data_IF_283652059597
#
_entry.id   IF_283652059597
#
_cell.length_a   1.000
_cell.length_b   1.000
_cell.length_c   1.000
_cell.angle_alpha   90.00
_cell.angle_beta   90.00
_cell.angle_gamma   90.00
#
_symmetry.space_group_name_H-M   'P 1'
#
loop_
_entity.id
_entity.type
_entity.pdbx_description
1 polymer ?
#
# COMPACT_ATOMS: atom_id res chain seq x y z
N UNK A 1 10.54 -0.95 -1.72
CA UNK A 1 10.54 -1.43 -3.09
C UNK A 1 9.55 -2.90 -3.67
N UNK A 2 8.29 -3.16 -3.33
CA UNK A 2 7.42 -4.08 -3.56
C UNK A 2 7.89 -4.96 -4.95
N UNK A 3 7.58 -5.90 -5.53
CA UNK A 3 7.54 -6.43 -6.69
C UNK A 3 6.16 -6.03 -7.22
N UNK A 4 5.03 -5.63 -6.63
CA UNK A 4 4.16 -5.40 -7.18
C UNK A 4 3.79 -4.16 -8.59
N UNK A 5 4.92 -2.82 -8.29
CA UNK A 5 5.29 -1.84 -8.74
C UNK A 5 5.58 -2.40 -10.25
N UNK A 6 6.15 -3.20 -10.87
CA UNK A 6 5.75 -3.73 -11.99
C UNK A 6 4.65 -3.95 -12.81
N UNK A 7 3.76 -4.05 -12.11
CA UNK A 7 2.34 -5.22 -13.27
C UNK A 7 1.02 -3.80 -12.74
N UNK A 8 1.33 -3.15 -11.94
CA UNK A 8 0.13 -2.39 -11.68
C UNK A 8 0.60 -0.71 -11.63
N UNK A 9 -0.63 0.09 -12.59
CA UNK A 9 -0.37 1.58 -12.61
C UNK A 9 -0.25 2.45 -11.37
N UNK A 10 -1.32 1.90 -10.69
CA UNK A 10 -1.92 2.18 -9.35
C UNK A 10 -1.82 1.54 -8.23
N UNK A 11 -1.55 1.18 -7.02
CA UNK A 11 -1.98 0.54 -6.11
C UNK A 11 -2.24 0.98 -4.92
N UNK A 12 -3.82 1.12 -4.27
CA UNK A 12 -4.27 1.90 -3.21
C UNK A 12 -4.23 0.71 -2.10
N UNK A 13 -3.71 1.55 -0.54
CA UNK A 13 -3.70 0.48 0.61
C UNK A 13 -4.39 1.04 1.42
N UNK A 14 -5.50 0.34 1.73
CA UNK A 14 -6.18 0.55 2.62
C UNK A 14 -5.62 0.03 4.68
N UNK A 15 -4.82 1.36 4.45
CA UNK A 15 -4.87 1.47 6.37
C UNK A 15 -5.54 1.72 7.31
N UNK A 16 -5.76 0.38 8.04
CA UNK A 16 -6.52 0.79 9.38
C UNK A 16 -6.47 2.41 10.45
N UNK A 17 -7.06 2.44 11.42
CA UNK A 17 -6.85 3.41 11.58
C UNK A 17 -5.98 3.89 12.75
N UNK A 18 -5.03 2.29 12.87
CA UNK A 18 -3.87 2.48 13.57
C UNK A 18 -2.31 3.31 13.02
N UNK A 19 -2.19 4.45 12.98
CA UNK A 19 -0.82 4.95 12.18
C UNK A 19 0.05 4.07 12.87
N UNK A 20 0.07 4.31 14.44
CA UNK A 20 1.64 3.59 15.10
C UNK A 20 1.95 1.93 14.56
N UNK A 21 1.11 1.32 14.31
CA UNK A 21 1.07 -0.07 13.63
C UNK A 21 2.47 -0.12 12.60
N UNK A 22 3.18 -0.83 13.13
CA UNK A 22 4.80 -1.47 11.97
C UNK A 22 4.37 -1.28 10.91
N UNK A 23 3.79 -1.71 10.41
CA UNK A 23 2.91 -1.97 9.40
C UNK A 23 2.65 -0.85 8.30
N UNK A 24 2.16 0.13 9.01
CA UNK A 24 1.52 1.45 8.82
C UNK A 24 2.36 2.06 8.69
N UNK A 25 3.32 1.93 9.45
CA UNK A 25 4.86 3.14 8.94
C UNK A 25 5.78 2.71 8.04
N UNK A 26 5.69 1.96 7.76
CA UNK A 26 6.63 1.17 6.79
C UNK A 26 5.91 1.32 5.33
N UNK A 27 4.56 1.22 5.34
CA UNK A 27 3.69 1.92 4.05
C UNK A 27 3.74 2.99 3.90
N UNK A 28 3.32 3.93 5.08
CA UNK A 28 3.57 5.53 4.75
C UNK A 28 4.99 5.68 4.35
N UNK A 29 5.95 5.45 4.71
CA UNK A 29 7.36 5.77 4.03
C UNK A 29 7.76 5.58 2.60
N UNK A 30 6.85 4.29 1.36
CA UNK A 30 6.85 4.45 0.43
C UNK A 30 5.66 4.81 -0.36
N UNK A 31 4.51 5.76 0.06
CA UNK A 31 3.63 5.94 -0.47
C UNK A 31 3.89 7.13 -0.98
N UNK A 32 3.49 7.59 -2.66
CA UNK A 32 3.39 8.46 -3.12
C UNK A 32 2.51 9.49 -3.23
N UNK A 33 1.03 9.21 -2.34
CA UNK A 33 0.13 10.26 -1.96
C UNK A 33 -0.70 9.70 -0.98
N UNK A 34 -1.58 10.64 0.18
CA UNK A 34 -2.11 10.06 1.41
C UNK A 34 -3.32 10.84 1.41
N UNK A 35 -4.48 9.56 1.22
CA UNK A 35 -6.00 10.45 1.69
C UNK A 35 -6.13 9.98 2.85
N UNK A 36 -7.02 10.76 3.64
CA UNK A 36 -7.12 10.69 5.09
C UNK A 36 -8.55 11.43 4.92
N UNK A 37 -9.76 10.11 5.18
CA UNK A 37 -11.09 10.27 5.20
C UNK A 37 -11.58 10.56 6.81
N UNK A 38 -12.08 11.48 6.81
CA UNK A 38 -12.54 12.06 8.35
C UNK A 38 -14.40 12.28 7.89
N UNK A 39 -14.96 11.86 8.72
CA UNK A 39 -15.96 12.90 8.66
C UNK A 39 -16.32 14.05 9.41
N UNK A 40 -17.30 14.60 8.84
CA UNK A 40 -17.27 16.19 8.71
C UNK A 40 -17.99 17.15 9.88
N UNK A 41 -17.35 16.14 10.98
CA UNK A 41 -17.57 16.42 12.40
C UNK A 41 -16.53 16.66 13.57
N UNK A 42 -16.68 17.42 14.76
CA UNK A 42 -15.41 17.52 15.14
C UNK A 42 -14.51 16.34 15.78
N UNK A 43 -14.94 15.32 16.04
CA UNK A 43 -14.68 14.76 16.80
C UNK A 43 -13.42 13.38 15.62
N UNK A 44 -14.67 13.91 13.85
CA UNK A 44 -13.45 13.34 13.23
C UNK A 44 -12.13 13.85 12.87
N UNK A 45 -12.84 15.53 12.47
CA UNK A 45 -11.51 16.51 11.97
C UNK A 45 -10.58 16.21 13.31
N UNK A 46 -11.15 15.82 14.52
CA UNK A 46 -9.93 16.23 15.30
C UNK A 46 -8.89 14.93 15.00
N UNK A 47 -9.08 13.75 14.90
CA UNK A 47 -8.80 12.88 14.63
C UNK A 47 -7.67 12.84 13.02
N UNK A 48 -8.37 13.55 12.35
CA UNK A 48 -7.47 13.75 10.49
C UNK A 48 -6.85 14.86 11.33
N UNK A 49 -6.94 15.85 12.05
CA UNK A 49 -5.75 17.17 12.12
C UNK A 49 -4.57 15.58 13.24
N UNK A 50 -4.99 15.02 14.40
CA UNK A 50 -4.39 14.23 14.90
C UNK A 50 -3.16 13.47 13.90
N UNK A 51 -3.97 12.72 12.76
CA UNK A 51 -2.97 12.35 11.85
C UNK A 51 -1.96 13.37 11.11
N UNK A 52 -2.27 14.23 10.50
CA UNK A 52 -1.43 15.59 9.93
C UNK A 52 -0.44 15.84 10.78
N UNK A 53 -0.38 15.86 12.15
CA UNK A 53 0.28 16.21 13.36
C UNK A 53 1.42 15.05 13.51
N UNK A 54 0.72 14.12 13.70
CA UNK A 54 1.87 12.74 13.85
C UNK A 54 2.91 12.45 12.15
N UNK A 55 2.10 12.85 10.95
CA UNK A 55 3.45 13.04 10.38
C UNK A 55 4.13 13.92 10.02
N UNK A 56 3.99 15.05 10.32
CA UNK A 56 5.29 16.05 11.10
C UNK A 56 5.84 15.95 12.48
N UNK A 57 5.20 15.30 13.03
CA UNK A 57 6.39 14.79 14.22
C UNK A 57 7.48 13.83 13.80
N UNK A 58 7.05 12.71 12.56
CA UNK A 58 7.73 12.30 11.93
C UNK A 58 8.49 12.46 11.19
N UNK A 59 8.56 13.52 10.66
CA UNK A 59 9.40 14.36 9.44
C UNK A 59 8.98 13.58 8.42
N UNK A 60 7.33 13.39 7.79
CA UNK A 60 7.44 12.90 7.07
C UNK A 60 6.12 13.70 6.42
N UNK A 61 7.34 15.42 5.88
CA UNK A 61 6.72 16.40 5.67
C UNK A 61 6.14 16.58 4.52
N UNK A 62 7.01 15.64 3.26
CA UNK A 62 6.96 15.12 1.91
C UNK A 62 5.58 14.40 1.60
N UNK A 63 5.08 13.89 2.25
CA UNK A 63 3.78 13.27 2.54
C UNK A 63 2.64 14.12 3.09
N UNK A 64 2.91 14.46 3.89
CA UNK A 64 1.55 15.53 4.74
C UNK A 64 1.64 16.71 3.70
N UNK A 65 2.47 17.49 2.53
CA UNK A 65 2.35 18.09 1.54
C UNK A 65 1.71 16.95 0.09
N UNK A 66 2.03 15.77 0.33
CA UNK A 66 1.16 14.84 -1.02
C UNK A 66 0.09 14.16 -0.01
N UNK A 67 -0.63 15.43 0.98
CA UNK A 67 -2.40 14.14 1.19
C UNK A 67 -3.35 14.89 0.91
N UNK A 68 -4.55 14.38 1.06
CA UNK A 68 -5.97 15.78 0.69
C UNK A 68 -6.38 14.73 1.81
N UNK A 69 -6.85 16.20 2.42
CA UNK A 69 -8.42 15.83 3.57
C UNK A 69 -9.88 15.09 3.08
N UNK A 70 -10.33 14.02 3.34
CA UNK A 70 -11.90 14.29 2.82
C UNK A 70 -12.67 14.17 3.67
N UNK A 71 -13.54 15.21 3.71
CA UNK A 71 -14.39 15.29 4.59
C UNK A 71 -16.20 15.13 3.94
N UNK A 72 -16.20 13.65 4.46
CA UNK A 72 -17.07 12.80 3.97
C UNK A 72 -18.46 12.68 4.72
N UNK A 73 -19.67 13.07 4.56
CA UNK A 73 -21.03 12.96 4.57
C UNK A 73 -21.52 11.56 4.69
N UNK A 74 -21.33 10.46 5.78
CA UNK A 74 -22.05 9.39 5.35
C UNK A 74 -23.40 8.83 6.02
N UNK A 75 -24.28 9.92 6.67
CA UNK A 75 -25.34 9.83 7.20
C UNK A 75 -26.42 10.92 6.72
N UNK A 76 -26.05 11.58 6.27
CA UNK A 76 -26.59 13.60 5.94
C UNK A 76 -26.97 14.25 6.62
N UNK A 77 -26.73 13.84 8.11
CA UNK A 77 -26.41 14.94 9.17
C UNK A 77 -25.96 16.26 9.30
N UNK A 78 -24.53 15.97 8.37
CA UNK A 78 -23.75 17.19 8.33
C UNK A 78 -24.54 18.65 8.00
N UNK A 79 -23.98 19.57 9.48
CA UNK A 79 -24.54 20.99 9.20
C UNK A 79 -23.70 21.57 8.03
N UNK A 80 -23.84 22.32 7.01
CA UNK A 80 -23.39 23.03 5.99
C UNK A 80 -22.12 24.26 6.69
N UNK A 81 -22.83 24.73 7.58
CA UNK A 81 -21.88 25.63 8.19
C UNK A 81 -20.84 24.85 9.23
N UNK A 82 -21.00 23.43 9.93
CA UNK A 82 -19.88 23.39 10.31
C UNK A 82 -19.16 23.03 9.05
N UNK A 83 -19.41 22.19 8.79
CA UNK A 83 -18.58 21.58 7.26
C UNK A 83 -17.35 22.29 6.93
N UNK A 84 -18.08 23.68 6.70
CA UNK A 84 -17.27 24.61 5.64
C UNK A 84 -16.30 25.44 6.72
N UNK A 85 -16.65 25.25 8.00
CA UNK A 85 -15.99 25.50 9.07
C UNK A 85 -14.43 24.77 9.70
N UNK A 86 -14.72 23.38 9.15
CA UNK A 86 -13.69 22.34 9.36
C UNK A 86 -12.83 22.29 8.23
N UNK A 87 -13.56 22.45 7.05
CA UNK A 87 -12.85 22.72 5.45
C UNK A 87 -11.61 23.75 5.80
N UNK A 88 -12.30 25.11 6.18
CA UNK A 88 -11.44 25.84 6.64
C UNK A 88 -10.05 25.97 7.15
N UNK A 89 -10.34 25.45 8.43
CA UNK A 89 -9.33 25.10 9.02
C UNK A 89 -8.36 24.12 8.63
N UNK A 90 -8.70 22.91 8.14
CA UNK A 90 -7.74 22.59 7.19
C UNK A 90 -6.99 23.41 6.04
N UNK A 91 -7.72 23.96 5.28
CA UNK A 91 -6.93 24.74 4.37
C UNK A 91 -6.20 25.76 5.05
N UNK A 92 -6.31 26.18 6.08
CA UNK A 92 -5.72 27.37 6.55
C UNK A 92 -4.05 26.84 7.28
N UNK A 93 -4.60 25.43 7.44
CA UNK A 93 -3.18 24.77 7.83
C UNK A 93 -2.54 23.92 6.40
N UNK A 94 -2.70 24.51 5.32
CA UNK A 94 -2.25 24.30 4.21
C UNK A 94 -2.50 22.83 3.47
N UNK A 95 -3.68 22.16 3.92
CA UNK A 95 -3.78 21.19 3.52
C UNK A 95 -4.92 21.35 2.36
N UNK A 96 -5.18 20.41 0.89
CA UNK A 96 -6.22 20.14 0.30
C UNK A 96 -7.05 19.79 0.88
N UNK A 97 -8.86 20.46 0.95
CA UNK A 97 -9.61 19.46 1.44
C UNK A 97 -10.68 19.13 0.39
N UNK A 98 -11.27 17.92 0.68
CA UNK A 98 -12.32 17.65 -0.47
C UNK A 98 -13.97 17.72 0.20
N UNK A 99 -14.76 18.42 0.34
CA UNK A 99 -16.07 18.06 1.02
C UNK A 99 -16.72 16.87 -0.46
N UNK A 100 -17.30 15.68 1.05
CA UNK A 100 -18.28 14.69 -0.04
C UNK A 100 -19.43 14.97 0.40
N UNK A 101 -20.62 15.11 -0.22
CA UNK A 101 -22.02 15.03 0.15
C UNK A 101 -22.47 13.56 0.44
N UNK A 102 -23.43 13.43 1.12
CA UNK A 102 -23.86 12.21 1.61
C UNK A 102 -24.38 11.16 0.57
N UNK A 103 -24.07 10.60 -0.21
CA UNK A 103 -24.87 9.20 -1.27
C UNK A 103 -25.46 8.61 -0.37
N UNK A 104 -26.49 8.09 -0.43
CA UNK A 104 -26.92 6.56 -0.36
C UNK A 104 -26.44 5.10 -0.38
N UNK A 105 -26.14 5.61 -1.80
CA UNK A 105 -25.51 4.55 -2.71
C UNK A 105 -24.05 4.07 -1.92
N UNK A 106 -23.58 4.79 -0.96
CA UNK A 106 -22.62 4.65 -0.82
C UNK A 106 -22.44 4.14 1.20
N UNK A 107 -23.40 3.76 1.40
CA UNK A 107 -23.91 3.70 2.92
C UNK A 107 -24.43 2.11 2.86
N UNK A 108 -24.62 1.06 1.80
CA UNK A 108 -24.89 -0.08 2.29
C UNK A 108 -23.18 -1.26 2.35
N UNK A 109 -22.20 -0.50 1.76
CA UNK A 109 -20.69 -1.02 1.93
C UNK A 109 -20.79 -2.08 0.74
N UNK A 110 -19.99 -2.03 -0.22
CA UNK A 110 -20.30 -3.55 -1.13
C UNK A 110 -19.58 -2.77 -2.05
N UNK A 111 -19.46 -3.53 -3.60
CA UNK A 111 -19.07 -2.81 -4.84
C UNK A 111 -20.24 -2.14 -5.09
N UNK A 112 -19.57 -0.89 -6.38
CA UNK A 112 -20.66 -0.05 -6.15
C UNK A 112 -20.45 0.52 -7.78
N UNK A 113 -21.49 0.51 -8.39
CA UNK A 113 -21.40 1.13 -10.20
C UNK A 113 -21.07 2.53 -10.02
N UNK A 114 -19.77 2.81 -10.20
CA UNK A 114 -19.61 4.22 -9.90
C UNK A 114 -20.45 5.48 -11.38
N UNK A 115 -20.47 4.41 -12.44
CA UNK A 115 -20.97 4.65 -13.24
C UNK A 115 -22.91 5.77 -13.32
N UNK A 116 -23.42 4.41 -12.82
CA UNK A 116 -24.71 4.77 -12.94
C UNK A 116 -25.67 4.60 -11.53
N UNK A 117 -24.50 4.09 -10.19
CA UNK A 117 -25.21 4.85 -8.95
C UNK A 117 -25.16 5.71 -7.68
N UNK A 118 -23.99 6.10 -8.11
CA UNK A 118 -23.46 7.25 -7.68
C UNK A 118 -24.14 8.54 -8.13
N UNK A 119 -24.33 9.84 -6.97
CA UNK A 119 -25.15 10.98 -7.16
C UNK A 119 -23.96 11.41 -8.42
N UNK A 120 -24.54 12.19 -9.08
CA UNK A 120 -23.45 13.18 -9.92
C UNK A 120 -22.62 14.05 -8.93
N UNK A 121 -23.00 14.52 -7.91
CA UNK A 121 -22.18 15.68 -6.99
C UNK A 121 -21.11 14.70 -6.20
N UNK A 122 -21.71 13.54 -5.86
CA UNK A 122 -20.41 12.38 -4.91
C UNK A 122 -19.92 12.22 -6.06
N UNK A 123 -19.80 12.14 -7.45
CA UNK A 123 -19.19 11.44 -8.68
C UNK A 123 -18.01 12.75 -9.05
N UNK A 124 -18.82 13.59 -8.87
CA UNK A 124 -17.84 15.17 -9.35
C UNK A 124 -16.47 14.96 -8.20
N UNK A 125 -17.20 15.15 -7.09
CA UNK A 125 -15.87 14.80 -5.53
C UNK A 125 -15.01 13.90 -5.74
N UNK A 126 -15.47 12.86 -5.67
CA UNK A 126 -14.50 11.54 -6.02
C UNK A 126 -13.43 11.34 -7.62
N UNK A 127 -14.11 12.21 -8.41
CA UNK A 127 -12.94 12.27 -9.50
C UNK A 127 -12.03 13.56 -9.55
N UNK A 128 -12.75 14.63 -8.49
CA UNK A 128 -11.89 15.89 -7.83
C UNK A 128 -10.77 15.21 -6.99
N UNK A 129 -10.74 14.36 -6.00
CA UNK A 129 -9.58 13.58 -5.55
C UNK A 129 -8.98 13.11 -6.28
N UNK A 130 -9.12 11.97 -7.05
CA UNK A 130 -8.53 11.51 -8.04
C UNK A 130 -7.79 12.30 -8.96
N UNK A 131 -7.96 13.34 -9.27
CA UNK A 131 -7.26 14.35 -10.43
C UNK A 131 -6.00 15.79 -9.16
N UNK A 132 -6.42 15.38 -7.81
CA UNK A 132 -5.62 16.10 -6.53
C UNK A 132 -4.15 15.06 -6.45
N UNK A 133 -4.94 13.41 -6.38
CA UNK A 133 -3.64 12.65 -6.32
C UNK A 133 -2.81 12.13 -7.30
N UNK A 134 -3.46 12.14 -8.90
CA UNK A 134 -2.66 12.46 -9.96
C UNK A 134 -1.62 13.44 -10.19
N UNK A 135 -1.87 14.42 -9.19
CA UNK A 135 -1.27 15.87 -9.79
C UNK A 135 0.09 15.35 -8.31
N UNK A 136 -0.51 14.58 -7.62
CA UNK A 136 1.16 13.80 -6.31
C UNK A 136 1.90 13.15 -7.36
N UNK A 137 1.61 12.64 -8.49
CA UNK A 137 2.32 11.40 -8.56
C UNK A 137 3.32 12.12 -10.14
N UNK A 138 2.64 13.19 -10.63
CA UNK A 138 4.13 14.31 -11.34
C UNK A 138 4.87 14.82 -10.49
N UNK A 139 4.73 15.15 -9.07
CA UNK A 139 5.69 15.50 -8.78
C UNK A 139 6.17 15.11 -7.75
N UNK A 140 6.14 13.55 -7.55
CA UNK A 140 7.41 12.95 -7.29
C UNK A 140 8.90 12.51 -7.68
N UNK A 141 10.13 12.53 -7.29
CA UNK A 141 11.40 12.63 -7.73
C UNK A 141 11.54 11.77 -8.70
N UNK A 142 11.80 11.72 -9.77
CA UNK A 142 12.22 11.35 -11.21
C UNK A 142 12.86 10.39 -10.91
N UNK A 143 13.67 9.63 -10.19
CA UNK A 143 14.30 8.54 -9.16
C UNK A 143 13.78 7.65 -9.27
N UNK A 144 12.54 7.12 -8.49
CA UNK A 144 11.74 6.77 -8.22
C UNK A 144 11.00 5.81 -9.78
N UNK A 145 10.74 6.72 -10.93
CA UNK A 145 10.07 6.41 -12.16
C UNK A 145 10.81 5.71 -13.27
N UNK A 146 11.86 5.16 -12.72
CA UNK A 146 13.44 4.40 -13.32
C UNK A 146 12.65 3.18 -13.80
N UNK A 147 12.14 2.44 -14.50
CA UNK A 147 12.29 1.36 -14.73
C UNK A 147 13.62 0.13 -14.23
N UNK A 148 13.09 -0.79 -13.26
CA UNK A 148 14.43 -1.62 -13.31
C UNK A 148 15.43 -1.78 -14.51
N UNK A 149 16.70 -2.13 -14.58
CA UNK A 149 17.19 -1.99 -16.01
C UNK A 149 17.02 -3.74 -16.38
N UNK A 150 16.36 -4.11 -17.18
CA UNK A 150 16.03 -5.09 -17.91
C UNK A 150 17.61 -5.42 -18.09
N UNK A 151 17.65 -6.64 -17.05
CA UNK A 151 19.15 -7.65 -17.15
C UNK A 151 18.53 -8.38 -18.41
N UNK A 152 19.24 -7.83 -19.43
CA UNK A 152 19.30 -8.99 -20.78
C UNK A 152 20.25 -10.13 -20.40
N UNK A 153 19.69 -11.09 -20.67
CA UNK A 153 19.77 -12.69 -19.97
C UNK A 153 20.88 -12.71 -21.38
N UNK A 154 22.00 -12.47 -20.87
CA UNK A 154 23.37 -13.23 -22.15
C UNK A 154 22.79 -14.66 -22.73
N UNK A 155 22.39 -14.92 -23.80
CA UNK A 155 21.81 -15.98 -24.12
C UNK A 155 23.21 -16.53 -24.56
N UNK A 156 23.88 -17.19 -24.00
CA UNK A 156 25.32 -18.17 -23.95
C UNK A 156 24.62 -19.36 -25.06
N UNK A 157 25.40 -19.25 -26.48
CA UNK A 157 25.70 -19.98 -27.45
C UNK A 157 25.52 -21.33 -27.18
N UNK A 158 24.81 -22.32 -26.51
CA UNK A 158 25.53 -23.68 -26.77
C UNK A 158 25.56 -24.49 -28.44
N UNK A 159 26.49 -23.98 -28.84
CA UNK A 159 27.44 -24.28 -29.76
C UNK A 159 27.41 -26.14 -29.69
N UNK A 160 26.98 -27.09 -30.47
CA UNK A 160 26.78 -28.43 -29.99
C UNK A 160 28.51 -28.74 -30.21
N UNK A 161 29.29 -29.75 -29.49
CA UNK A 161 30.13 -30.35 -29.65
C UNK A 161 29.81 -31.89 -29.44
N UNK A 162 30.39 -32.89 -30.69
CA UNK A 162 29.77 -33.70 -30.70
C UNK A 162 31.08 -34.89 -29.88
N UNK A 163 30.59 -36.08 -28.91
CA UNK A 163 31.45 -36.82 -28.24
C UNK A 163 32.33 -38.02 -29.21
N UNK A 164 33.90 -38.05 -29.40
CA UNK A 164 34.46 -39.08 -29.47
C UNK A 164 34.79 -39.86 -28.20
N UNK A 165 34.63 -40.81 -28.28
CA UNK A 165 34.68 -42.65 -27.36
C UNK A 165 36.34 -42.59 -27.46
N UNK A 166 36.88 -42.88 -26.56
CA UNK A 166 38.03 -44.44 -25.43
C UNK A 166 37.97 -44.32 -24.19
N UNK A 167 38.86 -45.57 -24.09
CA UNK A 167 37.99 -46.58 -23.94
C UNK A 167 38.54 -47.20 -22.19
N UNK A 168 38.07 -48.16 -21.36
CA UNK A 168 38.29 -48.56 -20.45
C UNK A 168 39.57 -49.56 -20.11
N UNK A 169 40.01 -49.63 -19.04
CA UNK A 169 40.67 -50.35 -18.09
C UNK A 169 40.82 -49.99 -16.66
N UNK A 170 40.42 -50.39 -15.63
CA UNK A 170 40.36 -51.97 -15.33
C UNK A 170 41.60 -51.33 -13.73
N UNK A 171 40.98 -51.12 -12.09
CA UNK A 171 41.53 -52.16 -11.29
C UNK A 171 40.87 -51.78 -10.14
N UNK A 172 40.70 -52.46 -9.11
CA UNK A 172 39.61 -52.52 -8.04
C UNK A 172 40.69 -52.16 -7.00
N UNK A 173 40.65 -51.63 -5.84
CA UNK A 173 41.23 -51.69 -4.07
C UNK A 173 40.12 -51.14 -2.98
N UNK A 174 40.18 -51.74 -1.96
CA UNK A 174 38.92 -51.95 -1.25
C UNK A 174 38.45 -50.96 0.28
N UNK A 175 36.99 -51.54 0.73
CA UNK A 175 36.58 -50.57 1.67
C UNK A 175 37.55 -50.66 3.02
N UNK A 176 37.45 -49.94 3.88
CA UNK A 176 37.47 -49.98 5.01
C UNK A 176 35.72 -49.01 5.80
N UNK A 177 35.19 -49.86 6.84
CA UNK A 177 33.72 -49.74 7.92
C UNK A 177 34.51 -49.03 8.54
N UNK A 178 33.98 -48.03 9.39
CA UNK A 178 33.68 -47.69 10.74
C UNK A 178 32.96 -46.89 11.01
N UNK A 179 31.21 -47.30 11.78
CA UNK A 179 30.84 -47.16 12.61
C UNK A 179 30.38 -46.18 12.98
N UNK A 180 28.67 -45.85 13.14
CA UNK A 180 27.34 -44.78 13.97
C UNK A 180 27.96 -44.80 14.75
N UNK A 181 27.12 -43.82 15.78
CA UNK A 181 25.77 -44.11 16.05
C UNK A 181 25.06 -42.87 16.48
N UNK A 182 23.98 -42.99 15.84
CA UNK A 182 22.63 -42.30 16.42
C UNK A 182 22.80 -41.41 17.37
N UNK A 183 21.62 -40.22 17.21
CA UNK A 183 20.34 -40.19 17.18
C UNK A 183 19.72 -39.25 18.80
N UNK A 184 18.38 -38.42 18.79
CA UNK A 184 17.32 -38.22 17.99
C UNK A 184 16.85 -36.27 18.72
N UNK A 185 15.96 -36.36 17.81
CA UNK A 185 14.82 -35.54 19.00
C UNK A 185 14.43 -33.77 18.47
N UNK A 186 13.47 -33.48 17.84
CA UNK A 186 12.74 -33.17 18.13
C UNK A 186 11.51 -32.84 17.33
N UNK A 187 10.66 -33.36 17.35
CA UNK A 187 9.40 -32.59 16.16
C UNK A 187 8.34 -31.69 16.65
N UNK A 188 7.54 -31.19 15.98
CA UNK A 188 6.25 -30.25 15.73
C UNK A 188 5.06 -31.59 15.87
N UNK A 189 3.99 -30.90 15.70
CA UNK A 189 3.31 -29.79 16.42
C UNK A 189 2.05 -29.69 17.31
N UNK A 190 1.26 -29.20 17.65
CA UNK A 190 -0.39 -28.75 17.11
C UNK A 190 -0.87 -28.30 18.38
N UNK A 191 -1.68 -27.14 18.16
CA UNK A 191 -2.93 -26.23 18.75
C UNK A 191 -3.71 -26.82 19.41
N UNK A 192 -4.79 -26.32 19.78
CA UNK A 192 -5.43 -24.56 20.16
C UNK A 192 -6.26 -24.79 21.55
N UNK A 193 -6.63 -22.76 21.50
CA UNK A 193 -7.99 -22.98 22.24
C UNK A 193 -7.84 -22.73 23.71
N UNK A 194 -7.58 -21.49 24.22
CA UNK A 194 -9.90 -21.32 24.97
C UNK A 194 -9.27 -19.45 25.73
N UNK A 195 -10.51 -18.91 25.50
CA UNK A 195 -10.74 -17.50 25.81
C UNK A 195 -11.43 -17.88 27.63
N UNK A 196 -11.37 -16.36 27.98
CA UNK A 196 -12.43 -16.00 29.60
C UNK A 196 -11.58 -14.75 29.06
#
# INVERSE_FOLDING_TARGET
MLRLDRHFAISVIDCGSTMDAPLTQEVLRDLDALIVVSSPWADGASAAAKTMEWLSDRRLTDLLRRSVVVLNDSDGHSDKRTRSVLAREFVEHGQRVVEVPFDPHLRPGGVIDVRHELAPATRLKLLQIAAIIVEYFASGPAERRAPAPRRRRRRTDRRRAQPTRLPASGRRFPCRHTTEPANPRCGRPTTPMVRS
#
